data_IF_237498939685
#
_entry.id   IF_237498939685
#
_cell.length_a   1.000
_cell.length_b   1.000
_cell.length_c   1.000
_cell.angle_alpha   90.00
_cell.angle_beta   90.00
_cell.angle_gamma   90.00
#
_symmetry.space_group_name_H-M   'P 1'
#
loop_
_entity.id
_entity.type
_entity.pdbx_description
1 polymer ?
#
# COMPACT_ATOMS: atom_id res chain seq x y z
N UNK A 1 -27.37 -7.85 -17.06
CA UNK A 1 -25.67 -7.20 -17.63
C UNK A 1 -25.76 -5.94 -17.01
N UNK A 2 -24.95 -5.94 -16.43
CA UNK A 2 -24.53 -4.55 -15.42
C UNK A 2 -23.85 -3.33 -16.51
N UNK A 3 -24.53 -2.11 -16.78
CA UNK A 3 -23.75 -1.74 -17.64
C UNK A 3 -21.96 -1.35 -17.94
N UNK A 4 -21.56 -1.54 -16.87
CA UNK A 4 -20.34 -1.63 -16.51
C UNK A 4 -19.69 -2.78 -17.71
N UNK A 5 -20.21 -4.45 -17.12
CA UNK A 5 -20.26 -5.79 -17.94
C UNK A 5 -20.27 -5.27 -19.82
N UNK A 6 -21.20 -4.45 -20.40
CA UNK A 6 -21.31 -4.20 -21.36
C UNK A 6 -20.42 -3.18 -21.80
N UNK A 7 -19.82 -2.44 -21.37
CA UNK A 7 -18.73 -1.43 -21.46
C UNK A 7 -17.18 -2.65 -21.76
N UNK A 8 -16.84 -3.70 -20.95
CA UNK A 8 -16.07 -3.77 -20.97
C UNK A 8 -15.84 -5.01 -22.47
N UNK A 9 -17.40 -5.58 -22.49
CA UNK A 9 -17.24 -6.01 -23.91
C UNK A 9 -17.44 -5.20 -25.12
N UNK A 10 -17.87 -4.21 -24.56
CA UNK A 10 -17.67 -3.58 -26.09
C UNK A 10 -16.36 -2.83 -26.31
N UNK A 11 -15.60 -2.36 -24.96
CA UNK A 11 -13.76 -1.99 -24.82
C UNK A 11 -13.37 -3.30 -26.02
N UNK A 12 -13.52 -4.40 -25.13
CA UNK A 12 -12.69 -5.30 -25.64
C UNK A 12 -13.17 -5.86 -27.67
N UNK A 13 -14.43 -5.27 -27.62
CA UNK A 13 -14.37 -5.83 -29.66
C UNK A 13 -14.10 -4.44 -30.21
N UNK A 14 -13.86 -3.43 -29.51
CA UNK A 14 -13.49 -2.26 -30.15
C UNK A 14 -11.79 -2.33 -30.58
N UNK A 15 -11.14 -3.45 -29.91
CA UNK A 15 -9.73 -3.45 -30.07
C UNK A 15 -8.72 -2.38 -29.88
N UNK A 16 -9.19 -1.46 -28.71
CA UNK A 16 -8.53 -0.29 -28.20
C UNK A 16 -6.80 -0.50 -27.72
N UNK A 17 -5.99 0.11 -28.77
CA UNK A 17 -4.20 -0.18 -28.19
C UNK A 17 -3.51 0.52 -27.96
N UNK A 18 -4.08 2.06 -27.62
CA UNK A 18 -3.37 3.19 -27.04
C UNK A 18 -3.98 3.93 -25.79
N UNK A 19 -3.75 4.52 -25.18
CA UNK A 19 -4.55 5.81 -24.07
C UNK A 19 -5.33 6.98 -24.98
N UNK A 20 -4.93 7.12 -25.84
CA UNK A 20 -5.76 7.83 -26.84
C UNK A 20 -7.07 7.43 -27.46
N UNK A 21 -7.02 5.82 -27.95
CA UNK A 21 -8.49 5.20 -28.12
C UNK A 21 -9.23 4.91 -27.28
N UNK A 22 -8.49 4.35 -25.76
CA UNK A 22 -9.19 4.02 -24.65
C UNK A 22 -10.08 5.89 -24.34
N UNK A 23 -9.45 6.89 -24.16
CA UNK A 23 -9.48 8.26 -24.23
C UNK A 23 -11.03 8.46 -24.96
N UNK A 24 -10.80 7.88 -26.42
CA UNK A 24 -11.78 7.84 -27.59
C UNK A 24 -13.41 7.23 -27.19
N UNK A 25 -12.79 6.06 -26.77
CA UNK A 25 -13.61 5.08 -26.00
C UNK A 25 -14.76 5.42 -25.58
N UNK A 26 -14.02 5.82 -24.36
CA UNK A 26 -15.30 6.15 -23.10
C UNK A 26 -16.05 7.67 -23.39
N UNK A 27 -15.26 8.39 -24.05
CA UNK A 27 -16.04 9.75 -24.47
C UNK A 27 -17.66 9.36 -25.39
N UNK A 28 -17.05 8.44 -26.62
CA UNK A 28 -18.60 7.73 -27.19
C UNK A 28 -19.30 7.12 -26.21
N UNK A 29 -19.03 6.23 -25.74
CA UNK A 29 -19.98 5.43 -24.45
C UNK A 29 -20.70 6.57 -23.78
N UNK A 30 -20.01 7.54 -22.80
CA UNK A 30 -20.49 7.90 -22.01
C UNK A 30 -21.88 9.00 -22.91
N UNK A 31 -21.47 9.40 -23.98
CA UNK A 31 -22.34 10.24 -24.93
C UNK A 31 -23.59 8.70 -25.30
N UNK A 32 -23.28 8.23 -25.87
CA UNK A 32 -23.88 6.83 -26.42
C UNK A 32 -25.46 6.57 -25.26
N UNK A 33 -24.56 6.24 -23.72
CA UNK A 33 -25.06 5.81 -22.58
C UNK A 33 -25.95 6.99 -21.89
N UNK A 34 -25.70 8.26 -22.00
CA UNK A 34 -25.65 9.39 -21.34
C UNK A 34 -25.30 9.09 -20.14
N UNK A 35 -24.07 8.27 -19.39
CA UNK A 35 -23.42 8.47 -18.38
C UNK A 35 -22.21 8.94 -18.05
N UNK A 36 -21.42 9.58 -16.89
CA UNK A 36 -20.53 9.63 -16.68
C UNK A 36 -19.05 9.22 -17.12
N UNK A 37 -18.13 10.10 -17.95
CA UNK A 37 -16.85 9.37 -18.04
C UNK A 37 -16.47 8.20 -17.59
N UNK A 38 -16.45 6.97 -17.71
CA UNK A 38 -16.24 5.93 -16.43
C UNK A 38 -15.07 6.23 -16.39
N UNK A 39 -14.56 5.72 -14.66
CA UNK A 39 -13.39 6.04 -14.41
C UNK A 39 -12.71 4.76 -14.78
N UNK A 40 -11.06 4.09 -14.98
CA UNK A 40 -10.45 3.73 -15.25
C UNK A 40 -9.92 2.22 -14.41
N UNK A 41 -10.04 2.74 -12.83
CA UNK A 41 -10.51 1.78 -11.34
C UNK A 41 -11.34 1.22 -11.75
N UNK A 42 -12.96 1.73 -11.97
CA UNK A 42 -14.09 1.09 -11.92
C UNK A 42 -14.52 -0.06 -13.36
N UNK A 43 -13.72 0.41 -14.34
CA UNK A 43 -13.54 -0.79 -15.85
C UNK A 43 -12.29 -1.72 -15.11
N UNK A 44 -11.50 -1.59 -14.83
CA UNK A 44 -10.40 -2.49 -14.15
C UNK A 44 -10.91 -3.19 -12.73
N UNK A 45 -11.95 -3.13 -12.46
CA UNK A 45 -12.54 -3.84 -11.08
C UNK A 45 -13.50 -4.61 -11.49
N UNK A 46 -14.47 -4.31 -12.47
CA UNK A 46 -15.38 -4.96 -13.08
C UNK A 46 -14.54 -6.37 -13.96
N UNK A 47 -14.02 -5.20 -15.22
CA UNK A 47 -13.16 -6.43 -15.75
C UNK A 47 -12.90 -7.79 -14.86
N UNK A 48 -11.51 -7.33 -13.73
CA UNK A 48 -11.40 -8.68 -12.83
C UNK A 48 -12.38 -9.37 -12.22
N UNK A 49 -13.63 -8.41 -12.12
CA UNK A 49 -14.94 -9.78 -11.93
C UNK A 49 -15.51 -10.18 -12.83
N UNK A 50 -15.88 -10.01 -14.04
CA UNK A 50 -15.80 -10.45 -14.73
C UNK A 50 -15.23 -11.94 -15.62
N UNK A 51 -13.80 -11.47 -15.21
CA UNK A 51 -12.61 -12.65 -15.19
C UNK A 51 -12.51 -14.06 -14.24
N UNK A 52 -13.08 -13.51 -13.55
CA UNK A 52 -13.41 -14.29 -11.92
C UNK A 52 -14.61 -15.11 -11.87
N UNK A 53 -15.66 -14.60 -12.70
CA UNK A 53 -16.50 -15.54 -12.96
C UNK A 53 -16.89 -16.01 -13.99
N UNK A 54 -15.54 -16.35 -14.89
CA UNK A 54 -15.48 -16.92 -16.22
C UNK A 54 -16.46 -16.64 -17.06
N UNK A 55 -16.95 -15.53 -16.93
CA UNK A 55 -18.33 -14.65 -18.23
C UNK A 55 -17.07 -14.16 -19.26
N UNK A 56 -16.08 -14.07 -19.24
CA UNK A 56 -14.64 -13.74 -20.20
C UNK A 56 -14.36 -15.58 -20.32
N UNK A 57 -14.12 -16.01 -20.96
CA UNK A 57 -13.05 -17.03 -21.63
C UNK A 57 -12.04 -16.61 -21.48
N UNK A 58 -11.20 -16.39 -20.54
CA UNK A 58 -9.55 -16.22 -20.68
C UNK A 58 -9.28 -17.59 -21.08
N UNK A 59 -8.37 -17.93 -21.74
CA UNK A 59 -7.38 -19.42 -22.01
C UNK A 59 -6.62 -19.40 -21.12
N UNK A 60 -7.08 -20.41 -20.36
CA UNK A 60 -5.75 -20.43 -18.77
C UNK A 60 -4.84 -19.81 -18.36
N UNK A 61 -4.72 -19.34 -17.88
CA UNK A 61 -3.41 -18.52 -16.90
C UNK A 61 -2.85 -19.67 -16.16
N UNK A 62 -2.16 -20.45 -17.04
CA UNK A 62 -1.21 -21.64 -16.31
C UNK A 62 -0.26 -20.75 -15.38
N UNK A 63 -0.75 -21.84 -13.69
CA UNK A 63 0.43 -20.65 -13.43
C UNK A 63 1.93 -21.55 -13.73
N UNK A 64 2.91 -19.86 -14.17
CA UNK A 64 3.87 -20.70 -14.36
C UNK A 64 4.60 -20.24 -13.00
N UNK A 65 5.46 -21.50 -12.73
CA UNK A 65 6.54 -21.31 -11.83
C UNK A 65 7.56 -20.33 -12.49
N UNK A 66 8.08 -19.83 -11.31
CA UNK A 66 9.15 -18.91 -11.02
C UNK A 66 10.02 -19.51 -12.37
N UNK A 67 10.40 -18.78 -13.43
CA UNK A 67 11.31 -18.90 -14.23
C UNK A 67 11.11 -19.58 -15.16
N UNK A 68 10.13 -18.37 -16.52
CA UNK A 68 10.59 -18.62 -17.84
C UNK A 68 9.09 -17.62 -18.53
N UNK A 69 8.92 -16.35 -19.08
CA UNK A 69 8.21 -15.85 -19.71
C UNK A 69 8.08 -17.02 -21.33
N UNK A 70 7.32 -17.13 -21.31
CA UNK A 70 6.52 -18.35 -22.59
C UNK A 70 5.47 -17.71 -22.92
N UNK A 71 5.57 -16.38 -23.91
CA UNK A 71 4.54 -15.89 -24.74
C UNK A 71 3.26 -16.77 -25.46
N UNK A 72 2.34 -17.31 -25.40
CA UNK A 72 1.29 -18.28 -26.23
C UNK A 72 0.07 -18.05 -26.04
N UNK A 73 -0.14 -17.79 -27.46
CA UNK A 73 -1.94 -17.31 -27.51
C UNK A 73 -2.07 -16.02 -27.85
N UNK A 74 -2.85 -15.84 -29.50
CA UNK A 74 -3.28 -14.14 -29.43
C UNK A 74 -4.40 -13.89 -28.46
N UNK A 75 -5.07 -14.41 -28.22
CA UNK A 75 -6.30 -13.98 -26.90
C UNK A 75 -5.62 -13.77 -25.98
N UNK A 76 -4.56 -13.93 -25.35
CA UNK A 76 -3.50 -13.80 -24.28
C UNK A 76 -3.08 -12.17 -24.65
N UNK A 77 -3.06 -11.73 -25.54
CA UNK A 77 -2.41 -10.20 -26.40
C UNK A 77 -3.20 -9.00 -25.83
N UNK A 78 -4.51 -9.62 -25.99
CA UNK A 78 -5.55 -8.47 -26.18
C UNK A 78 -5.93 -7.80 -24.36
N UNK A 79 -5.85 -9.48 -23.61
CA UNK A 79 -6.43 -9.43 -22.57
C UNK A 79 -4.99 -8.42 -21.66
N UNK A 80 -3.68 -8.72 -21.90
CA UNK A 80 -2.91 -7.91 -21.10
C UNK A 80 -2.66 -6.79 -21.71
N UNK A 81 -3.08 -6.12 -22.89
CA UNK A 81 -3.09 -5.02 -23.47
C UNK A 81 -3.93 -4.12 -22.67
N UNK A 82 -5.77 -4.44 -22.62
CA UNK A 82 -6.64 -3.88 -22.06
C UNK A 82 -6.03 -3.47 -20.54
N UNK A 83 -5.26 -4.74 -19.52
CA UNK A 83 -5.09 -4.67 -18.46
C UNK A 83 -3.98 -3.19 -17.95
N UNK A 84 -3.37 -3.47 -18.74
CA UNK A 84 -1.97 -2.35 -18.93
C UNK A 84 -2.71 -0.65 -19.21
N UNK A 85 -3.72 -0.77 -19.98
CA UNK A 85 -4.47 0.99 -20.45
C UNK A 85 -5.20 0.86 -19.24
N UNK A 86 -5.90 -0.05 -18.87
CA UNK A 86 -6.82 0.45 -17.58
C UNK A 86 -6.28 0.46 -16.25
N UNK A 87 -4.89 -0.02 -16.27
CA UNK A 87 -4.04 0.38 -14.91
C UNK A 87 -3.74 1.57 -15.28
N UNK A 88 -3.94 2.47 -13.85
CA UNK A 88 -4.05 3.68 -13.27
C UNK A 88 -2.64 3.79 -12.92
N UNK A 89 -1.97 5.45 -13.87
CA UNK A 89 -0.28 5.20 -13.19
C UNK A 89 0.31 4.31 -13.54
N UNK A 90 0.92 3.92 -14.58
CA UNK A 90 1.42 2.33 -15.29
C UNK A 90 2.11 2.22 -13.93
N UNK A 91 3.15 3.31 -13.83
CA UNK A 91 4.77 3.54 -13.32
C UNK A 91 4.22 3.99 -11.66
N UNK A 92 4.46 2.98 -10.72
CA UNK A 92 4.18 3.44 -9.22
C UNK A 92 5.67 3.11 -8.52
N UNK A 93 6.56 2.22 -8.96
CA UNK A 93 7.56 1.11 -8.77
C UNK A 93 8.46 0.47 -9.97
N UNK A 94 9.62 0.67 -10.23
CA UNK A 94 10.55 0.09 -11.25
C UNK A 94 10.50 -1.21 -11.22
N UNK A 95 11.13 -1.35 -9.10
CA UNK A 95 11.05 -3.03 -9.05
C UNK A 95 9.98 -3.78 -8.85
N UNK A 96 8.58 -3.32 -8.91
CA UNK A 96 7.60 -3.87 -8.79
C UNK A 96 7.09 -4.32 -7.15
N UNK A 97 7.86 -3.55 -6.09
CA UNK A 97 7.52 -3.59 -5.00
C UNK A 97 6.16 -2.16 -4.63
N UNK A 98 6.03 -2.11 -3.53
CA UNK A 98 4.83 -1.26 -3.58
C UNK A 98 4.77 -0.56 -1.78
N UNK A 99 4.93 0.65 -1.61
CA UNK A 99 5.14 1.63 -0.96
C UNK A 99 3.81 1.65 0.29
N UNK A 100 3.72 0.83 1.17
CA UNK A 100 2.71 0.81 2.22
C UNK A 100 2.86 1.73 3.23
N UNK A 101 2.50 3.05 3.22
CA UNK A 101 2.67 4.12 4.47
C UNK A 101 1.67 3.77 5.40
N UNK A 102 1.80 3.81 6.78
CA UNK A 102 0.70 3.26 7.64
C UNK A 102 1.35 4.74 9.06
N UNK A 103 0.10 5.09 9.27
CA UNK A 103 0.43 6.60 10.38
C UNK A 103 0.01 5.42 11.68
N UNK A 104 1.07 5.76 12.55
CA UNK A 104 0.91 5.49 14.47
C UNK A 104 -0.25 6.77 15.09
N UNK A 105 -0.70 6.15 15.59
CA UNK A 105 -1.69 7.01 16.57
C UNK A 105 -0.63 8.15 17.19
N UNK A 106 -1.66 9.04 17.27
CA UNK A 106 -1.18 10.59 17.56
C UNK A 106 -0.47 9.99 19.13
N UNK A 107 0.67 10.83 19.33
CA UNK A 107 1.66 10.31 20.69
C UNK A 107 2.25 11.48 20.97
N UNK A 108 2.29 12.29 22.20
CA UNK A 108 3.10 12.97 22.32
C UNK A 108 4.31 12.82 21.99
N UNK A 109 4.89 13.78 21.44
CA UNK A 109 6.86 14.37 21.11
C UNK A 109 7.01 14.76 22.03
N UNK A 110 8.69 14.90 22.52
CA UNK A 110 9.38 15.00 23.85
C UNK A 110 10.02 16.47 22.92
N UNK A 111 10.19 16.66 21.50
CA UNK A 111 10.91 17.33 20.55
C UNK A 111 9.65 19.11 20.82
N UNK A 112 10.52 20.12 21.18
CA UNK A 112 10.36 21.35 21.02
C UNK A 112 10.64 21.98 19.76
N UNK A 113 10.41 20.86 18.94
CA UNK A 113 11.02 21.16 17.40
C UNK A 113 10.08 22.80 16.69
N UNK A 114 10.78 23.75 16.19
CA UNK A 114 9.83 25.02 15.91
C UNK A 114 9.03 24.64 14.62
N UNK A 115 9.62 24.57 13.56
CA UNK A 115 9.13 24.30 12.35
C UNK A 115 7.97 23.00 12.18
N UNK A 116 7.93 22.86 13.40
CA UNK A 116 7.65 21.50 13.74
C UNK A 116 5.87 20.98 14.09
N UNK A 117 4.58 21.27 12.76
CA UNK A 117 3.11 21.02 13.12
C UNK A 117 3.02 20.35 13.68
N UNK A 118 2.20 21.14 14.70
CA UNK A 118 1.13 20.33 15.75
C UNK A 118 -0.29 20.63 15.32
N UNK A 119 -1.10 19.65 14.96
CA UNK A 119 -2.75 19.64 14.84
C UNK A 119 -3.16 18.01 15.74
N UNK A 120 -4.14 18.61 16.30
CA UNK A 120 -5.01 17.95 17.42
C UNK A 120 -5.33 16.84 17.03
N UNK A 121 -5.08 15.19 17.35
CA UNK A 121 -5.80 13.76 16.85
C UNK A 121 -5.09 13.62 15.33
N UNK A 122 -3.54 14.56 15.46
CA UNK A 122 -2.90 14.16 14.37
C UNK A 122 -1.37 13.92 14.72
N UNK A 123 -0.30 12.73 14.15
CA UNK A 123 0.67 12.59 14.27
C UNK A 123 1.80 13.76 14.46
N UNK A 124 2.63 14.07 15.02
CA UNK A 124 3.17 15.42 15.08
C UNK A 124 4.58 15.16 13.97
N UNK A 125 4.24 16.01 13.03
CA UNK A 125 4.94 16.49 11.77
C UNK A 125 4.32 16.83 10.51
N UNK A 126 2.84 15.50 11.12
CA UNK A 126 1.88 15.56 10.14
C UNK A 126 0.99 16.17 10.24
N UNK A 127 0.00 16.93 8.73
CA UNK A 127 -1.05 18.06 9.09
C UNK A 127 -2.66 17.37 8.00
N UNK A 128 -3.26 17.34 8.97
CA UNK A 128 -4.61 17.48 8.04
C UNK A 128 -4.94 17.77 6.54
N UNK A 129 -5.28 16.87 5.27
CA UNK A 129 -5.35 17.37 3.98
C UNK A 129 -4.56 16.45 3.28
N UNK A 130 -3.49 15.49 3.66
CA UNK A 130 -2.68 14.90 3.14
C UNK A 130 -3.45 13.51 2.94
N UNK A 131 -3.32 12.49 1.75
CA UNK A 131 -4.08 11.53 1.13
C UNK A 131 -3.65 10.68 2.50
N UNK A 132 -2.14 10.39 3.46
CA UNK A 132 -2.08 9.27 4.27
C UNK A 132 -2.54 9.68 5.47
N UNK A 133 -2.49 10.62 5.67
CA UNK A 133 -3.18 11.45 7.15
C UNK A 133 -4.96 11.03 7.19
N UNK A 134 -5.42 11.62 5.84
CA UNK A 134 -7.25 10.91 5.85
C UNK A 134 -7.36 9.95 6.20
N UNK A 135 -6.34 9.52 5.48
CA UNK A 135 -7.03 7.66 5.37
C UNK A 135 -6.33 6.49 6.94
N UNK A 136 -5.22 7.30 7.43
CA UNK A 136 -5.42 6.89 9.07
C UNK A 136 -6.31 7.53 9.65
N UNK A 137 -6.80 9.14 9.85
CA UNK A 137 -7.74 9.66 10.30
C UNK A 137 -8.99 8.51 10.12
N UNK A 138 -9.73 8.17 8.75
CA UNK A 138 -10.63 7.47 8.59
C UNK A 138 -11.15 6.03 9.42
N UNK A 139 -9.79 5.73 9.39
CA UNK A 139 -9.60 4.34 10.01
C UNK A 139 -8.98 4.13 11.15
N UNK A 140 -9.00 5.11 11.85
CA UNK A 140 -8.65 5.36 13.57
C UNK A 140 -7.58 4.99 13.96
N UNK A 141 -6.65 5.19 13.01
CA UNK A 141 -5.02 4.59 13.27
C UNK A 141 -4.64 3.34 13.63
N UNK A 142 -6.09 2.24 13.35
CA UNK A 142 -5.92 0.88 13.50
C UNK A 142 -5.18 0.84 12.48
N UNK A 143 -3.68 -0.52 12.69
CA UNK A 143 -2.54 -0.71 12.03
C UNK A 143 -3.38 -1.69 10.55
N UNK A 144 -4.29 -2.48 11.10
CA UNK A 144 -4.46 -4.07 10.58
C UNK A 144 -5.29 -3.04 9.00
N UNK A 145 -6.12 -2.66 9.38
CA UNK A 145 -7.54 -1.66 8.98
C UNK A 145 -6.72 -1.32 7.55
N UNK A 146 -5.55 -0.11 8.01
CA UNK A 146 -4.42 0.44 6.91
C UNK A 146 -4.04 -0.08 5.87
N UNK A 147 -3.86 -0.71 6.69
CA UNK A 147 -3.00 -2.10 5.29
C UNK A 147 -3.38 -2.26 4.68
N UNK A 148 -4.75 -3.47 5.28
CA UNK A 148 -5.76 -4.21 4.46
C UNK A 148 -6.25 -3.35 3.53
N UNK A 149 -6.83 -1.61 3.82
CA UNK A 149 -7.59 -1.03 2.97
C UNK A 149 -6.36 -0.63 1.64
N UNK A 150 -5.09 -0.37 1.63
CA UNK A 150 -4.17 -0.25 1.20
C UNK A 150 -4.01 -1.01 0.00
N UNK A 151 -3.69 -2.09 0.69
CA UNK A 151 -3.96 -3.16 0.03
C UNK A 151 -5.08 -3.27 -1.57
N UNK A 152 -5.89 -3.47 -0.68
CA UNK A 152 -7.30 -3.34 -1.26
C UNK A 152 -7.14 -2.39 -2.66
N UNK A 153 -7.34 -1.03 -2.48
CA UNK A 153 -6.96 -0.28 -3.08
C UNK A 153 -5.90 -0.15 -4.01
N UNK A 154 -5.00 -0.93 -3.82
CA UNK A 154 -3.62 -0.84 -4.82
C UNK A 154 -4.12 -2.15 -6.22
N UNK A 155 -4.73 -3.13 -5.24
CA UNK A 155 -5.18 -4.04 -5.95
C UNK A 155 -6.31 -3.68 -7.24
N UNK A 156 -7.32 -2.99 -6.34
CA UNK A 156 -8.50 -2.15 -7.46
C UNK A 156 -7.51 -1.56 -8.55
N UNK A 157 -6.76 -0.75 -8.25
CA UNK A 157 -6.25 0.35 -8.89
C UNK A 157 -4.72 -0.81 -10.17
N UNK A 158 -5.00 -2.22 -10.06
CA UNK A 158 -3.83 -3.16 -11.27
C UNK A 158 -2.52 -2.92 -10.83
N UNK A 159 -2.08 -2.18 -9.53
CA UNK A 159 -0.74 -2.94 -9.12
C UNK A 159 -0.77 -4.29 -8.18
N UNK A 160 0.72 -4.69 -8.40
CA UNK A 160 0.84 -6.32 -8.06
C UNK A 160 1.47 -5.82 -6.36
N UNK A 161 0.95 -6.79 -5.55
CA UNK A 161 0.92 -6.37 -4.55
C UNK A 161 1.81 -7.72 -3.80
N UNK A 162 2.54 -8.52 -4.10
CA UNK A 162 3.43 -9.40 -3.65
C UNK A 162 4.44 -8.83 -3.25
N UNK A 163 4.97 -7.77 -3.42
CA UNK A 163 6.23 -7.71 -2.14
C UNK A 163 5.89 -6.18 -2.11
N UNK A 164 5.55 -6.16 -0.56
CA UNK A 164 5.82 -4.71 0.09
C UNK A 164 6.74 -4.11 0.65
N UNK A 165 6.70 -2.50 0.58
CA UNK A 165 8.09 -1.89 1.48
C UNK A 165 6.92 -1.82 2.25
N UNK A 166 7.10 -1.87 4.17
CA UNK A 166 6.01 -1.08 4.76
C UNK A 166 6.99 0.00 5.45
N UNK A 167 6.21 1.34 5.48
CA UNK A 167 6.71 2.71 5.79
C UNK A 167 5.70 2.60 7.37
N UNK A 168 6.45 2.96 8.67
CA UNK A 168 5.41 3.65 9.13
C UNK A 168 6.11 5.18 9.60
N UNK A 169 4.92 5.82 9.77
CA UNK A 169 5.23 7.47 9.73
C UNK A 169 4.47 7.70 10.78
N UNK A 170 4.22 9.19 11.16
CA UNK A 170 3.98 9.81 12.71
C UNK A 170 4.98 10.64 13.36
N UNK A 171 4.80 10.06 14.75
CA UNK A 171 5.86 11.04 15.91
C UNK A 171 6.83 10.35 15.55
N UNK A 172 7.95 10.31 16.88
CA UNK A 172 8.92 9.49 17.26
C UNK A 172 8.62 8.07 17.54
N UNK A 173 8.88 7.40 16.57
CA UNK A 173 8.71 5.30 16.72
C UNK A 173 9.27 5.49 18.04
N UNK A 174 10.52 5.37 18.33
CA UNK A 174 10.72 5.11 19.30
C UNK A 174 10.91 5.77 20.64
N UNK A 175 10.08 6.54 20.72
CA UNK A 175 9.75 7.08 22.66
C UNK A 175 8.13 6.64 22.56
N UNK A 176 7.25 5.94 21.69
CA UNK A 176 5.98 5.19 21.70
C UNK A 176 6.70 3.87 22.95
N UNK A 177 5.37 3.43 23.56
CA UNK A 177 5.66 2.45 24.79
C UNK A 177 6.26 1.09 23.62
N UNK A 178 6.90 -0.05 24.01
CA UNK A 178 7.85 -0.82 23.63
C UNK A 178 6.60 -1.95 22.94
N UNK A 179 5.09 -1.89 23.97
CA UNK A 179 3.86 -2.48 23.72
C UNK A 179 3.29 -2.61 22.70
N UNK A 180 3.01 -0.91 22.89
CA UNK A 180 2.32 -0.26 21.66
C UNK A 180 3.43 -0.85 20.53
N UNK A 181 4.37 -0.09 19.98
CA UNK A 181 5.48 -0.68 18.95
C UNK A 181 5.25 -2.31 18.65
N UNK A 182 5.22 -2.94 19.34
CA UNK A 182 5.06 -4.66 19.15
C UNK A 182 3.93 -4.92 18.80
N UNK A 183 2.49 -4.42 19.11
CA UNK A 183 1.18 -5.06 18.95
C UNK A 183 1.12 -3.84 17.38
N UNK A 184 1.53 -2.62 16.94
CA UNK A 184 1.07 -1.90 15.83
C UNK A 184 2.05 -2.84 14.85
N UNK A 185 3.28 -3.59 14.83
CA UNK A 185 4.03 -4.14 13.66
C UNK A 185 3.10 -5.93 13.72
N UNK A 186 3.24 -6.17 14.96
CA UNK A 186 2.40 -7.58 14.82
C UNK A 186 1.00 -7.29 14.10
N UNK A 187 -0.24 -6.57 14.15
CA UNK A 187 -1.01 -5.91 13.72
C UNK A 187 -0.65 -5.92 11.69
N UNK A 188 0.41 -4.99 11.20
CA UNK A 188 0.40 -4.98 10.04
C UNK A 188 0.81 -6.20 9.49
N UNK A 189 1.70 -6.88 9.61
CA UNK A 189 2.19 -8.18 9.23
C UNK A 189 1.00 -8.97 9.45
N UNK A 190 -0.33 -9.35 10.60
CA UNK A 190 -0.71 -9.71 10.13
C UNK A 190 -2.01 -9.49 9.25
N UNK A 191 -2.32 -8.41 8.96
CA UNK A 191 -2.98 -7.79 7.82
C UNK A 191 -2.62 -8.16 6.37
N UNK A 192 -1.23 -8.41 5.95
CA UNK A 192 -0.68 -9.11 5.13
C UNK A 192 -1.13 -10.43 5.19
N UNK A 193 -0.69 -11.13 5.97
CA UNK A 193 -1.12 -12.57 6.65
C UNK A 193 -2.50 -12.89 6.65
N UNK A 194 -3.67 -11.89 6.44
CA UNK A 194 -4.97 -12.93 6.15
C UNK A 194 -5.84 -12.73 5.16
N UNK A 195 -4.82 -12.83 4.15
CA UNK A 195 -5.60 -13.49 2.79
C UNK A 195 -4.97 -14.29 2.40
N UNK A 196 -4.97 -15.60 2.87
CA UNK A 196 -4.11 -16.92 3.24
C UNK A 196 -5.18 -17.73 3.80
N UNK A 197 -6.39 -17.10 4.43
CA UNK A 197 -7.50 -18.21 4.36
C UNK A 197 -8.24 -18.90 3.43
N UNK A 198 -7.76 -20.28 3.31
CA UNK A 198 -8.81 -20.91 1.87
C UNK A 198 -9.91 -20.77 1.74
N UNK A 199 -10.72 -20.69 3.10
CA UNK A 199 -12.44 -20.13 3.49
C UNK A 199 -12.63 -18.84 3.39
N UNK A 200 -13.22 -18.61 2.25
CA UNK A 200 -14.00 -17.16 1.75
C UNK A 200 -14.87 -17.05 2.96
N UNK A 201 -15.58 -18.08 3.57
CA UNK A 201 -16.33 -18.16 4.69
C UNK A 201 -15.87 -17.83 6.18
N UNK A 202 -14.29 -18.01 6.22
CA UNK A 202 -14.24 -17.78 7.29
C UNK A 202 -13.01 -16.73 7.92
N UNK A 203 -13.93 -15.54 7.18
CA UNK A 203 -13.85 -13.97 6.99
C UNK A 203 -13.92 -13.57 8.98
N UNK A 204 -12.94 -13.74 9.91
CA UNK A 204 -12.48 -12.52 10.51
C UNK A 204 -12.01 -12.99 11.91
N UNK A 205 -11.93 -14.41 12.26
CA UNK A 205 -11.56 -14.86 13.35
C UNK A 205 -9.90 -15.52 13.27
N UNK A 206 -9.00 -14.95 12.36
CA UNK A 206 -7.86 -15.52 12.51
C UNK A 206 -7.27 -14.97 13.62
N UNK A 207 -6.67 -15.41 14.82
CA UNK A 207 -6.53 -15.17 15.91
C UNK A 207 -4.56 -14.60 15.60
N UNK A 208 -4.86 -13.27 15.84
CA UNK A 208 -3.25 -12.73 15.79
C UNK A 208 -2.33 -13.82 16.61
N UNK A 209 -1.24 -14.32 16.28
CA UNK A 209 0.03 -14.55 16.83
C UNK A 209 0.88 -13.83 17.39
N UNK A 210 1.62 -14.18 18.23
CA UNK A 210 3.10 -13.27 18.73
C UNK A 210 3.92 -12.77 16.96
N UNK A 211 4.40 -11.85 17.40
CA UNK A 211 5.03 -10.93 16.23
C UNK A 211 5.90 -11.96 15.52
N UNK A 212 6.91 -12.70 16.29
CA UNK A 212 7.70 -13.86 15.63
C UNK A 212 6.66 -15.09 14.76
N UNK A 213 5.71 -15.02 14.70
CA UNK A 213 4.99 -16.30 14.33
C UNK A 213 4.72 -15.59 12.84
N UNK A 214 3.85 -14.02 13.00
CA UNK A 214 3.61 -13.51 12.26
C UNK A 214 4.51 -13.01 10.98
N UNK A 215 5.42 -12.53 11.49
CA UNK A 215 6.85 -12.60 10.63
C UNK A 215 7.14 -13.51 9.60
N UNK A 216 7.17 -14.99 10.62
CA UNK A 216 7.14 -16.28 10.01
C UNK A 216 6.31 -16.79 9.13
N UNK A 217 5.14 -16.95 9.28
CA UNK A 217 3.82 -16.89 8.36
C UNK A 217 4.17 -15.62 6.81
N UNK A 218 4.63 -14.65 7.47
CA UNK A 218 4.64 -13.64 6.62
C UNK A 218 5.66 -13.68 4.74
N UNK A 219 6.54 -14.88 5.94
CA UNK A 219 7.76 -15.28 4.76
C UNK A 219 7.43 -15.87 3.37
N UNK A 220 5.89 -16.91 3.77
CA UNK A 220 5.32 -17.53 2.68
C UNK A 220 4.14 -16.85 2.02
N UNK A 221 3.81 -15.83 2.30
CA UNK A 221 2.29 -15.29 2.48
C UNK A 221 2.34 -14.68 0.30
N UNK A 222 0.86 -14.42 -0.06
CA UNK A 222 0.84 -13.87 -0.71
C UNK A 222 1.51 -12.28 -0.85
N UNK A 223 0.99 -11.81 0.09
CA UNK A 223 1.55 -10.21 0.61
C UNK A 223 2.87 -10.34 1.50
N UNK A 224 4.08 -10.12 1.09
CA UNK A 224 5.20 -10.04 1.67
C UNK A 224 5.59 -8.81 1.73
N UNK A 225 5.89 -8.48 3.28
CA UNK A 225 6.70 -7.53 3.92
C UNK A 225 8.18 -7.70 3.17
N UNK A 226 8.54 -7.00 2.45
CA UNK A 226 10.06 -7.26 1.83
C UNK A 226 11.22 -6.35 2.47
N UNK A 227 10.35 -5.29 2.68
CA UNK A 227 11.12 -3.99 3.32
C UNK A 227 10.30 -3.74 4.64
N UNK A 228 11.06 -2.65 5.62
CA UNK A 228 9.98 -2.17 6.81
C UNK A 228 10.87 -0.91 7.51
N UNK A 229 10.23 0.38 7.09
CA UNK A 229 10.96 1.41 7.09
C UNK A 229 10.41 1.91 8.45
N UNK A 230 10.59 2.23 9.47
CA UNK A 230 10.46 3.38 10.48
C UNK A 230 11.21 4.71 10.27
N UNK A 231 10.54 5.62 10.83
CA UNK A 231 10.90 7.21 11.44
C UNK A 231 11.36 7.57 12.52
N UNK A 232 12.28 7.98 12.60
CA UNK A 232 12.98 7.83 14.28
C UNK A 232 13.82 9.46 14.46
N UNK A 233 14.00 9.78 15.28
CA UNK A 233 15.13 10.82 16.05
C UNK A 233 16.17 10.27 16.15
N UNK A 234 17.68 11.09 16.07
CA UNK A 234 18.96 10.78 16.18
C UNK A 234 18.74 10.68 17.40
N UNK A 235 18.13 11.14 18.56
CA UNK A 235 18.38 10.97 20.21
C UNK A 235 18.02 10.11 20.71
N UNK A 236 17.04 9.62 19.74
CA UNK A 236 15.98 7.97 20.03
C UNK A 236 16.90 6.51 19.83
N UNK A 237 17.78 6.93 19.44
CA UNK A 237 18.42 5.54 18.45
C UNK A 237 20.11 5.29 19.22
N UNK A 238 19.66 4.01 20.02
CA UNK A 238 21.35 3.54 20.67
C UNK A 238 21.53 2.34 20.25
N UNK A 239 22.19 1.43 20.75
CA UNK A 239 22.00 0.24 20.19
C UNK A 239 21.52 -0.55 20.75
N UNK A 240 20.79 -0.65 21.73
CA UNK A 240 19.76 -1.73 22.56
C UNK A 240 18.39 -0.92 21.43
N UNK A 241 17.79 0.00 20.97
CA UNK A 241 16.65 0.64 20.44
C UNK A 241 17.20 -0.48 18.79
N UNK A 242 18.50 -0.05 18.14
CA UNK A 242 18.62 -0.80 17.08
C UNK A 242 18.23 -2.30 17.64
N UNK A 243 19.09 -3.14 18.23
CA UNK A 243 18.73 -4.17 18.27
C UNK A 243 16.82 -4.78 18.31
N UNK A 244 16.22 -3.50 19.12
CA UNK A 244 15.43 -4.00 18.92
C UNK A 244 14.45 -3.71 18.02
N UNK A 245 14.88 -2.51 16.77
CA UNK A 245 14.26 -2.53 15.69
C UNK A 245 14.40 -3.42 14.91
N UNK A 246 15.42 -4.22 14.95
CA UNK A 246 15.83 -5.22 14.79
C UNK A 246 14.95 -6.95 14.38
N UNK A 247 14.56 -6.85 15.79
CA UNK A 247 13.73 -8.36 16.10
C UNK A 247 12.48 -7.41 16.05
N UNK A 248 11.70 -6.27 15.46
CA UNK A 248 10.94 -6.07 15.02
C UNK A 248 10.27 -6.35 13.36
N UNK A 249 11.61 -6.85 13.11
CA UNK A 249 11.97 -6.76 11.36
C UNK A 249 12.56 -5.43 10.76
N UNK A 250 12.81 -4.22 11.30
CA UNK A 250 13.10 -3.14 10.17
C UNK A 250 14.49 -3.55 10.02
N UNK A 251 14.59 -3.01 8.12
CA UNK A 251 15.65 -3.09 7.52
C UNK A 251 16.28 -1.42 6.99
N UNK A 252 14.91 -0.66 7.42
CA UNK A 252 15.78 0.96 6.99
C UNK A 252 14.94 1.47 8.46
N UNK A 253 16.16 2.84 8.75
CA UNK A 253 15.80 3.92 9.68
C UNK A 253 15.58 4.67 8.87
N UNK A 254 15.09 5.98 9.14
CA UNK A 254 14.47 7.28 8.72
C UNK A 254 14.90 8.07 10.13
N UNK A 255 16.57 8.58 9.86
CA UNK A 255 16.40 9.30 10.67
C UNK A 255 16.36 11.05 10.74
N UNK A 256 15.52 11.65 11.66
CA UNK A 256 14.78 13.13 10.98
C UNK A 256 16.15 14.21 11.49
N UNK A 257 17.64 13.90 11.03
CA UNK A 257 18.63 14.81 11.04
C UNK A 257 18.47 16.25 10.86
N UNK A 258 17.47 16.61 10.09
CA UNK A 258 17.46 18.05 9.15
C UNK A 258 18.57 18.97 8.93
N UNK A 259 19.46 19.03 9.77
CA UNK A 259 20.83 19.92 9.47
C UNK A 259 21.74 19.17 9.64
N UNK A 260 23.10 19.74 8.94
CA UNK A 260 24.41 19.06 9.61
C UNK A 260 25.06 20.49 10.72
N UNK A 261 24.34 21.09 10.59
CA UNK A 261 25.08 22.39 11.47
C UNK A 261 24.44 22.44 12.38
N UNK A 262 25.13 22.39 13.93
CA UNK A 262 24.64 22.81 15.12
C UNK A 262 24.17 23.66 15.52
N UNK A 263 24.51 25.19 15.02
CA UNK A 263 23.73 26.70 15.20
C UNK A 263 22.72 26.14 14.83
N UNK A 264 22.08 25.93 13.63
CA UNK A 264 21.09 25.83 13.01
C UNK A 264 19.69 24.81 13.38
N UNK A 265 20.48 23.38 14.10
CA UNK A 265 19.65 22.57 15.01
C UNK A 265 19.36 23.53 16.66
N UNK A 266 20.21 24.36 16.65
CA UNK A 266 20.10 24.87 18.20
C UNK A 266 19.12 25.92 17.80
N UNK A 267 19.09 27.00 17.18
CA UNK A 267 18.45 28.08 16.62
C UNK A 267 16.60 27.05 16.51
N UNK A 268 16.74 26.21 15.64
CA UNK A 268 15.53 24.96 15.31
C UNK A 268 14.91 24.51 16.89
N UNK A 269 15.61 24.44 17.68
CA UNK A 269 15.08 23.89 19.37
C UNK A 269 15.34 22.17 18.96
N UNK A 270 15.89 22.00 18.45
CA UNK A 270 16.29 20.90 17.74
C UNK A 270 17.07 19.93 19.31
N UNK A 271 16.25 19.12 19.68
CA UNK A 271 17.22 18.04 21.12
C UNK A 271 18.08 17.10 20.52
N UNK A 272 19.02 17.33 19.50
CA UNK A 272 20.11 16.80 19.28
C UNK A 272 21.00 17.60 18.57
N UNK A 273 22.04 17.39 18.35
CA UNK A 273 23.39 17.84 17.70
C UNK A 273 23.30 16.92 16.42
N UNK A 274 24.79 17.59 15.67
CA UNK A 274 25.01 16.27 15.03
C UNK A 274 26.38 15.55 15.09
N UNK A 275 26.99 15.54 16.90
CA UNK A 275 27.97 14.51 17.35
C UNK A 275 26.88 13.64 18.54
#
# INVERSE_FOLDING_TARGET
>A
MNINEILIQDLIKSRVKTQVDLASFKRKVSKKYKIPCPSNVLLLKTYHEMVRKKTLHRPAFTKVSAGKQGFGGRGNKIFGILEKLLRTRPIRSLSGIVNISVLTKPYPCPGKCLYCPLEKGIPKSYVSGEPAVERAKALNYEPCLQVKKRIEMLENQGHPTDKIELRIVGGTWSFYPKKYQTWFITRCFAACNAGQTRNKNAKLTRKIKSLKEEQKINEKVKHRIVGLSIETRPDFIDSAEIKRLRELGATMVELGVQSIYDDVLKINLRGHGVK
#
